data_IF_915763599237
#
_entry.id   IF_915763599237
#
_cell.length_a   1.000
_cell.length_b   1.000
_cell.length_c   1.000
_cell.angle_alpha   90.00
_cell.angle_beta   90.00
_cell.angle_gamma   90.00
#
_symmetry.space_group_name_H-M   'P 1'
#
loop_
_entity.id
_entity.type
_entity.pdbx_description
1 polymer ?
#
# COMPACT_ATOMS: atom_id res chain seq x y z
N UNK A 1 3.06 4.32 17.41
CA UNK A 1 2.03 4.12 16.16
C UNK A 1 1.35 4.58 15.76
N UNK A 2 0.62 4.19 15.04
CA UNK A 2 -0.58 5.67 14.57
C UNK A 2 -1.70 5.01 14.95
N UNK A 3 -2.18 3.61 15.60
CA UNK A 3 -2.85 3.08 16.23
C UNK A 3 -3.28 3.60 17.43
N UNK A 4 -2.32 4.33 18.31
CA UNK A 4 -2.29 4.76 19.69
C UNK A 4 -2.82 6.55 18.95
N UNK A 5 -1.86 7.34 18.52
CA UNK A 5 -2.26 8.67 17.75
C UNK A 5 -3.92 8.12 17.52
N UNK A 6 -4.34 8.07 16.70
CA UNK A 6 -5.79 7.81 16.25
C UNK A 6 -6.63 7.56 17.46
N UNK A 7 -6.61 6.15 18.55
CA UNK A 7 -7.08 6.14 19.68
C UNK A 7 -6.82 7.29 20.66
N UNK A 8 -5.77 8.19 20.57
CA UNK A 8 -5.27 9.55 21.80
C UNK A 8 -6.32 10.51 20.76
N UNK A 9 -6.83 10.67 19.77
CA UNK A 9 -7.73 11.79 19.36
C UNK A 9 -9.21 11.36 19.22
N UNK A 10 -9.40 10.26 19.32
CA UNK A 10 -10.95 9.64 18.84
C UNK A 10 -11.20 9.45 20.66
N UNK A 11 -10.57 9.68 21.45
CA UNK A 11 -10.61 8.81 22.68
C UNK A 11 -11.37 10.20 23.61
N UNK A 12 -12.00 10.34 24.81
CA UNK A 12 -12.47 11.50 25.34
C UNK A 12 -11.52 12.22 26.19
N UNK A 13 -10.29 11.79 26.31
CA UNK A 13 -9.36 12.54 26.89
C UNK A 13 -8.42 13.41 25.70
N UNK A 14 -8.71 13.60 24.53
CA UNK A 14 -8.18 14.47 23.68
C UNK A 14 -6.87 14.56 24.15
N UNK A 15 -5.89 13.84 24.17
CA UNK A 15 -4.18 14.21 24.16
C UNK A 15 -3.18 14.24 22.93
N UNK A 16 -4.15 14.21 21.66
CA UNK A 16 -3.37 14.33 19.97
C UNK A 16 -4.88 15.22 19.01
N UNK A 17 -4.74 16.32 18.57
CA UNK A 17 -5.44 17.05 17.66
C UNK A 17 -5.06 16.83 16.14
N UNK A 18 -4.26 16.60 16.21
CA UNK A 18 -3.68 16.57 14.76
C UNK A 18 -2.68 15.11 14.50
N UNK A 19 -2.97 14.50 13.48
CA UNK A 19 -1.83 13.30 13.24
C UNK A 19 -2.08 13.14 11.31
N UNK A 20 -0.76 12.37 10.76
CA UNK A 20 -0.31 12.41 9.64
C UNK A 20 -1.05 10.87 9.44
N UNK A 21 -2.04 10.65 8.64
CA UNK A 21 -2.43 9.30 8.00
C UNK A 21 -2.53 9.22 6.63
N UNK A 22 -2.92 7.71 6.15
CA UNK A 22 -3.43 7.81 4.91
C UNK A 22 -4.52 6.90 4.52
N UNK A 23 -5.32 7.89 3.72
CA UNK A 23 -6.51 7.29 3.66
C UNK A 23 -6.73 5.93 3.58
N UNK A 24 -6.32 4.77 3.04
CA UNK A 24 -6.51 3.40 2.73
C UNK A 24 -5.64 2.85 4.52
N UNK A 25 -5.07 3.20 5.22
CA UNK A 25 -4.61 3.06 6.71
C UNK A 25 -5.99 2.96 7.21
N UNK A 26 -6.81 4.68 7.29
CA UNK A 26 -8.04 4.94 7.83
C UNK A 26 -8.85 3.91 7.82
N UNK A 27 -9.15 3.41 6.28
CA UNK A 27 -10.32 2.50 5.83
C UNK A 27 -10.12 1.06 6.27
N UNK A 28 -8.86 0.68 6.29
CA UNK A 28 -8.29 -1.05 6.52
C UNK A 28 -8.30 -0.84 7.93
N UNK A 29 -7.59 -0.41 8.95
CA UNK A 29 -6.76 -0.13 10.16
C UNK A 29 -7.59 0.32 10.93
N UNK A 30 -8.22 1.31 11.05
CA UNK A 30 -9.17 2.10 11.92
C UNK A 30 -10.35 1.88 11.79
N UNK A 31 -11.49 1.53 10.37
CA UNK A 31 -12.63 1.58 10.57
C UNK A 31 -13.00 0.15 10.16
N UNK A 32 -11.98 -0.96 9.67
CA UNK A 32 -11.93 -2.08 9.65
C UNK A 32 -12.85 -1.97 8.43
N UNK A 33 -12.94 -1.84 7.41
CA UNK A 33 -13.46 -1.86 6.19
C UNK A 33 -12.71 -1.99 4.93
N UNK A 34 -12.96 -2.99 3.66
CA UNK A 34 -11.95 -2.72 2.44
C UNK A 34 -12.39 -1.78 1.34
N UNK A 35 -11.77 -1.93 0.78
CA UNK A 35 -11.59 -1.03 -0.67
C UNK A 35 -13.06 -1.30 -1.39
N UNK A 36 -13.47 -2.52 -1.18
CA UNK A 36 -14.42 -3.02 -1.78
C UNK A 36 -15.59 -2.46 -1.45
N UNK A 37 -16.01 -1.85 0.16
CA UNK A 37 -16.88 -1.23 0.70
C UNK A 37 -16.78 0.34 0.58
N UNK A 38 -15.84 0.55 -0.43
CA UNK A 38 -16.42 2.47 -0.84
C UNK A 38 -16.94 2.13 -2.19
N UNK A 39 -17.95 3.01 -2.18
CA UNK A 39 -18.95 3.16 -2.75
C UNK A 39 -18.99 3.39 -4.68
N UNK A 40 -19.32 2.95 -5.24
CA UNK A 40 -18.88 3.03 -6.31
C UNK A 40 -18.80 4.38 -7.10
N UNK A 41 -17.71 5.22 -7.90
CA UNK A 41 -17.46 6.70 -7.96
C UNK A 41 -16.98 7.14 -7.09
N UNK A 42 -16.67 6.75 -6.04
CA UNK A 42 -15.86 7.81 -4.65
C UNK A 42 -14.60 7.07 -4.21
N UNK A 43 -13.85 7.95 -4.38
CA UNK A 43 -12.40 8.08 -3.98
C UNK A 43 -12.40 7.17 -2.66
N UNK A 44 -11.09 6.21 -2.23
CA UNK A 44 -11.06 6.14 -1.13
C UNK A 44 -10.92 7.24 -0.46
N UNK A 45 -9.98 8.71 -0.50
CA UNK A 45 -10.18 9.54 0.25
C UNK A 45 -11.73 10.37 0.47
N UNK A 46 -12.23 10.46 -0.35
CA UNK A 46 -14.06 11.13 -0.23
C UNK A 46 -14.73 10.11 0.57
N UNK A 47 -14.62 8.60 0.25
CA UNK A 47 -15.16 7.82 1.31
C UNK A 47 -15.01 7.76 2.73
N UNK A 48 -13.52 8.02 3.16
CA UNK A 48 -12.86 7.68 4.12
C UNK A 48 -13.18 9.29 5.04
N UNK A 49 -13.20 10.71 4.31
CA UNK A 49 -13.23 12.09 5.14
C UNK A 49 -14.76 12.01 5.18
N UNK A 50 -15.49 11.30 4.51
CA UNK A 50 -17.11 11.30 5.01
C UNK A 50 -17.26 10.45 6.43
N UNK A 51 -17.17 9.26 6.62
CA UNK A 51 -16.77 8.31 7.96
C UNK A 51 -16.17 9.22 9.00
N UNK A 52 -14.86 9.38 8.63
CA UNK A 52 -14.43 10.80 9.41
C UNK A 52 -14.98 11.52 10.61
N UNK A 53 -15.90 12.70 9.29
CA UNK A 53 -16.85 13.21 9.87
C UNK A 53 -18.06 13.01 10.51
N UNK A 54 -18.71 11.59 9.76
CA UNK A 54 -19.86 11.29 10.65
C UNK A 54 -19.43 10.77 12.08
N UNK A 55 -18.76 9.60 11.96
CA UNK A 55 -18.52 8.90 13.19
C UNK A 55 -17.41 8.73 14.06
N UNK A 56 -16.99 9.86 13.57
CA UNK A 56 -15.58 10.54 14.85
C UNK A 56 -15.49 11.72 15.01
N UNK A 57 -15.90 12.87 14.41
CA UNK A 57 -15.57 14.39 14.32
C UNK A 57 -14.74 14.59 13.69
N UNK A 58 -13.82 14.27 12.90
CA UNK A 58 -12.53 14.33 12.32
C UNK A 58 -12.68 14.41 11.07
N UNK A 59 -11.51 15.45 10.49
CA UNK A 59 -11.51 15.50 9.06
C UNK A 59 -10.40 15.24 8.34
N UNK A 60 -10.17 14.69 7.39
CA UNK A 60 -8.86 14.76 6.21
C UNK A 60 -8.54 15.95 6.12
N UNK A 61 -7.76 16.77 6.28
CA UNK A 61 -7.42 17.83 4.93
C UNK A 61 -6.95 17.91 3.72
N UNK A 62 -6.21 18.19 2.67
CA UNK A 62 -6.29 18.52 1.40
C UNK A 62 -4.94 17.32 1.47
N UNK A 63 -4.85 16.45 0.55
CA UNK A 63 -3.69 15.44 -0.03
C UNK A 63 -2.27 16.23 -0.27
N UNK A 64 -1.72 15.53 0.73
CA UNK A 64 -0.18 16.25 0.73
C UNK A 64 0.36 15.96 -0.50
N UNK A 65 0.23 15.26 -1.86
CA UNK A 65 0.52 15.06 -3.00
C UNK A 65 1.72 13.90 -3.01
N UNK A 66 1.54 12.99 -2.14
CA UNK A 66 2.44 11.83 -2.46
C UNK A 66 1.51 10.62 -2.17
N UNK A 67 1.30 9.40 -3.17
CA UNK A 67 0.96 8.22 -2.56
C UNK A 67 1.65 7.07 -2.22
N UNK A 68 1.33 6.14 -0.95
CA UNK A 68 2.19 5.11 -0.28
C UNK A 68 1.61 4.45 -0.57
N UNK A 69 1.03 3.73 -1.54
CA UNK A 69 0.84 2.70 -2.51
C UNK A 69 1.78 1.68 -2.09
N UNK A 70 0.96 0.31 -2.10
CA UNK A 70 2.05 -1.12 -2.89
C UNK A 70 2.69 -1.01 -4.24
N UNK A 71 3.61 -1.27 -4.48
CA UNK A 71 4.01 -1.67 -6.02
C UNK A 71 4.95 -2.62 -6.28
N UNK A 72 4.60 -2.81 -7.22
CA UNK A 72 5.63 -4.23 -7.62
C UNK A 72 7.26 -3.59 -8.11
N UNK A 73 8.28 -4.11 -7.29
CA UNK A 73 9.41 -3.97 -7.64
C UNK A 73 10.27 -5.11 -8.43
N UNK A 74 10.87 -5.21 -9.35
CA UNK A 74 12.12 -5.93 -9.87
C UNK A 74 13.58 -4.96 -9.86
N UNK A 75 14.53 -6.42 -10.14
CA UNK A 75 16.04 -5.64 -10.01
C UNK A 75 15.87 -4.67 -11.29
N UNK A 76 16.80 -3.88 -11.72
CA UNK A 76 17.02 -2.87 -12.99
C UNK A 76 17.02 -4.04 -13.91
N UNK A 77 18.49 -4.79 -13.67
CA UNK A 77 18.95 -5.85 -14.91
C UNK A 77 17.92 -6.61 -15.32
N UNK A 78 17.07 -7.07 -14.34
CA UNK A 78 15.57 -8.49 -14.88
C UNK A 78 14.74 -7.64 -16.01
N UNK A 79 14.69 -6.33 -15.55
CA UNK A 79 13.78 -5.31 -16.27
C UNK A 79 14.39 -4.71 -17.36
N UNK A 80 15.53 -4.61 -17.41
CA UNK A 80 16.03 -4.10 -18.80
C UNK A 80 16.25 -5.97 -19.54
N UNK A 81 16.82 -6.78 -19.44
CA UNK A 81 16.45 -8.65 -20.03
C UNK A 81 15.38 -8.58 -20.47
N UNK A 82 14.57 -8.38 -19.78
CA UNK A 82 13.24 -9.05 -20.37
C UNK A 82 12.16 -7.73 -20.70
N UNK A 83 12.40 -6.80 -20.82
CA UNK A 83 11.64 -5.39 -21.11
C UNK A 83 10.76 -5.09 -20.79
N UNK A 84 10.29 -5.49 -19.00
CA UNK A 84 9.69 -5.08 -17.96
C UNK A 84 9.21 -3.43 -18.12
N UNK A 85 7.91 -3.29 -18.10
CA UNK A 85 7.66 -1.64 -17.80
C UNK A 85 6.53 -1.98 -16.89
N UNK A 86 5.58 -2.75 -17.05
CA UNK A 86 4.61 -3.15 -16.22
C UNK A 86 4.29 -4.24 -15.65
N UNK A 87 3.13 -4.60 -14.54
CA UNK A 87 3.12 -5.80 -14.00
C UNK A 87 2.41 -6.79 -15.22
N UNK A 88 1.65 -6.68 -16.14
CA UNK A 88 1.42 -7.68 -16.74
C UNK A 88 2.78 -8.19 -18.17
N UNK A 89 3.51 -7.16 -17.86
CA UNK A 89 4.98 -7.78 -18.60
C UNK A 89 5.55 -9.34 -17.89
N UNK A 90 4.79 -9.31 -16.47
CA UNK A 90 5.97 -10.53 -15.86
C UNK A 90 5.07 -11.61 -16.11
N UNK A 91 3.76 -11.59 -17.17
CA UNK A 91 3.00 -12.87 -17.43
C UNK A 91 3.49 -14.07 -17.81
N UNK A 92 4.52 -13.95 -18.69
CA UNK A 92 5.36 -15.04 -19.79
C UNK A 92 6.24 -15.58 -19.13
N UNK A 93 6.68 -15.03 -18.01
CA UNK A 93 8.32 -15.23 -17.44
C UNK A 93 7.83 -16.23 -16.01
N UNK A 94 6.30 -14.96 -15.34
CA UNK A 94 6.39 -15.62 -13.28
C UNK A 94 6.63 -16.85 -13.68
N UNK A 95 6.74 -18.19 -13.73
CA UNK A 95 6.52 -19.42 -13.99
C UNK A 95 8.49 -19.36 -13.63
N UNK A 96 9.33 -18.66 -13.83
CA UNK A 96 10.56 -18.86 -13.38
C UNK A 96 11.12 -17.63 -12.65
N UNK A 97 10.35 -16.86 -12.01
CA UNK A 97 10.60 -16.13 -11.37
C UNK A 97 9.98 -16.35 -9.57
N UNK A 98 11.05 -15.96 -8.55
CA UNK A 98 10.70 -16.00 -7.34
C UNK A 98 10.13 -14.67 -6.78
N UNK A 99 8.64 -14.75 -6.25
CA UNK A 99 8.13 -14.05 -5.27
C UNK A 99 8.43 -13.43 -4.12
N UNK A 100 8.94 -12.45 -3.55
CA UNK A 100 8.86 -12.16 -1.79
C UNK A 100 7.86 -10.17 -1.57
N UNK A 101 7.44 -11.22 -0.33
CA UNK A 101 6.72 -9.88 0.31
C UNK A 101 6.82 -10.72 1.87
N UNK A 102 6.46 -9.26 2.89
CA UNK A 102 6.10 -9.50 3.79
C UNK A 102 5.12 -10.24 3.96
N UNK A 103 5.06 -11.28 5.64
CA UNK A 103 4.16 -12.38 5.60
C UNK A 103 2.55 -11.69 5.76
N UNK A 104 2.14 -10.55 5.62
CA UNK A 104 0.92 -9.97 6.04
C UNK A 104 0.19 -9.98 4.38
N UNK A 105 1.40 -9.75 3.72
CA UNK A 105 0.77 -10.23 2.11
C UNK A 105 0.51 -11.03 1.61
N UNK A 106 0.66 -12.38 2.30
CA UNK A 106 0.28 -13.56 2.05
C UNK A 106 -1.15 -13.84 2.70
N UNK A 107 -1.41 -13.23 3.67
CA UNK A 107 -2.69 -13.63 4.39
C UNK A 107 -3.59 -13.84 3.58
N UNK A 108 -4.91 -14.24 4.12
CA UNK A 108 -6.27 -14.23 2.99
C UNK A 108 -7.63 -13.26 3.42
N UNK A 109 -6.94 -12.72 3.94
CA UNK A 109 -8.22 -11.76 4.68
C UNK A 109 -7.42 -10.46 3.93
N UNK A 110 -8.71 -9.66 3.29
CA UNK A 110 -8.42 -8.46 2.38
C UNK A 110 -7.71 -7.64 0.69
N UNK A 111 -8.32 -7.47 0.12
CA UNK A 111 -8.13 -7.07 -1.17
C UNK A 111 -6.84 -6.74 -1.65
N UNK A 112 -5.73 -6.70 -1.18
CA UNK A 112 -4.83 -5.95 -1.69
C UNK A 112 -3.47 -7.11 -1.21
N UNK A 113 -3.67 -8.63 -1.48
CA UNK A 113 -3.19 -9.46 -0.80
C UNK A 113 -2.40 -10.65 -2.06
N UNK A 114 -1.51 -11.44 -1.71
CA UNK A 114 -1.01 -12.34 -2.71
C UNK A 114 -2.09 -12.99 -3.65
N UNK A 115 -3.09 -13.69 -2.76
CA UNK A 115 -3.59 -14.50 -4.05
C UNK A 115 -4.75 -13.47 -5.19
N UNK A 116 -5.36 -12.52 -4.49
CA UNK A 116 -6.21 -11.67 -5.29
C UNK A 116 -5.30 -10.68 -6.38
N UNK A 117 -4.00 -10.76 -5.77
CA UNK A 117 -3.15 -9.92 -6.27
C UNK A 117 -2.99 -11.06 -8.20
N UNK A 118 -2.62 -11.83 -7.90
CA UNK A 118 -1.76 -12.77 -8.76
C UNK A 118 -2.88 -13.52 -9.44
N UNK A 119 -4.30 -13.54 -9.09
CA UNK A 119 -5.77 -13.57 -9.73
C UNK A 119 -5.77 -12.71 -10.54
N UNK A 120 -5.71 -11.45 -9.97
CA UNK A 120 -6.15 -10.43 -11.11
C UNK A 120 -5.03 -10.23 -12.78
N UNK A 121 -4.43 -10.64 -12.10
CA UNK A 121 -3.18 -10.28 -13.20
C UNK A 121 -2.64 -11.58 -14.14
N UNK A 122 -3.22 -13.00 -13.15
CA UNK A 122 -3.03 -13.91 -13.85
C UNK A 122 -1.21 -14.74 -13.73
N UNK A 123 -1.07 -14.14 -12.38
CA UNK A 123 0.32 -14.51 -12.15
C UNK A 123 0.44 -15.73 -11.67
N UNK A 124 1.39 -16.75 -12.33
CA UNK A 124 1.90 -18.19 -11.61
C UNK A 124 3.98 -18.13 -11.17
N UNK A 125 3.97 -17.64 -9.70
CA UNK A 125 5.38 -17.31 -9.81
C UNK A 125 5.93 -18.96 -9.52
N UNK A 126 6.63 -18.99 -9.86
CA UNK A 126 7.72 -20.27 -9.20
C UNK A 126 7.66 -20.60 -7.79
N UNK A 127 8.01 -19.92 -7.13
CA UNK A 127 7.97 -19.64 -5.78
C UNK A 127 7.43 -18.22 -5.27
N UNK A 128 6.77 -18.77 -4.24
CA UNK A 128 6.53 -17.52 -3.32
C UNK A 128 6.86 -17.06 -1.84
N UNK A 129 7.66 -16.24 -1.28
CA UNK A 129 8.67 -16.41 -0.01
C UNK A 129 7.83 -15.33 1.19
N UNK A 130 7.46 -15.58 2.39
CA UNK A 130 7.96 -14.54 3.05
C UNK A 130 9.37 -14.28 3.26
N UNK A 131 9.12 -12.42 3.50
CA UNK A 131 10.49 -12.27 4.27
C UNK A 131 10.36 -11.21 5.23
N UNK A 132 10.87 -10.69 6.14
CA UNK A 132 11.07 -10.00 7.31
C UNK A 132 11.27 -8.53 6.55
N UNK A 133 10.09 -7.25 6.91
CA UNK A 133 10.52 -6.13 6.09
C UNK A 133 11.95 -5.08 6.39
N UNK A 134 12.92 -5.84 7.70
CA UNK A 134 14.15 -5.39 7.59
C UNK A 134 15.14 -5.88 6.88
N UNK A 135 14.30 -7.21 6.46
CA UNK A 135 15.81 -7.71 5.33
C UNK A 135 15.12 -7.94 4.00
N UNK A 136 14.14 -7.37 3.49
CA UNK A 136 13.62 -7.84 1.98
C UNK A 136 14.70 -7.04 1.46
N UNK A 137 14.91 -5.75 1.31
CA UNK A 137 15.73 -4.97 0.62
C UNK A 137 17.28 -5.75 0.14
N UNK A 138 17.63 -6.47 1.23
CA UNK A 138 19.09 -7.18 1.35
C UNK A 138 18.60 -8.11 0.69
N UNK A 139 17.79 -9.09 0.78
CA UNK A 139 17.26 -10.46 -0.08
C UNK A 139 16.91 -10.15 -1.37
N UNK A 140 16.62 -9.13 -1.80
CA UNK A 140 16.50 -8.53 -3.09
C UNK A 140 17.70 -8.52 -4.22
N UNK A 141 18.73 -7.62 -3.52
CA UNK A 141 20.42 -7.04 -3.66
C UNK A 141 21.00 -8.47 -3.75
N UNK A 142 20.72 -9.33 -3.17
CA UNK A 142 21.33 -10.79 -3.31
C UNK A 142 20.82 -11.75 -4.02
N UNK A 143 19.68 -11.33 -4.43
CA UNK A 143 19.17 -12.47 -5.51
C UNK A 143 18.18 -13.35 -4.93
N UNK A 144 17.52 -13.39 -3.80
CA UNK A 144 16.87 -14.50 -3.21
C UNK A 144 14.91 -14.21 -3.70
N UNK A 145 15.30 -13.05 -4.56
CA UNK A 145 13.66 -12.89 -4.96
C UNK A 145 13.96 -12.07 -6.07
N UNK A 146 13.09 -12.30 -6.79
CA UNK A 146 13.16 -11.68 -8.56
C UNK A 146 11.84 -10.85 -8.35
N UNK A 147 11.12 -10.76 -8.06
CA UNK A 147 10.01 -9.76 -7.65
C UNK A 147 9.36 -9.69 -6.49
N UNK A 148 9.28 -8.47 -6.06
CA UNK A 148 8.80 -7.79 -4.58
C UNK A 148 7.65 -6.65 -4.58
N UNK A 149 6.91 -6.97 -3.48
CA UNK A 149 5.91 -5.75 -3.22
C UNK A 149 6.92 -5.01 -2.24
N UNK A 150 6.85 -3.98 -2.49
CA UNK A 150 7.38 -2.23 -2.10
C UNK A 150 6.24 -1.80 -2.42
N UNK A 151 6.97 -0.24 -1.00
CA UNK A 151 6.38 0.74 -0.90
C UNK A 151 6.49 1.83 -2.16
N UNK A 152 5.89 2.50 -3.44
CA UNK A 152 6.46 2.74 -4.07
C UNK A 152 6.78 4.47 -3.78
N UNK A 153 6.94 4.90 -2.32
CA UNK A 153 7.63 6.04 -1.76
C UNK A 153 8.96 5.41 -0.99
N UNK A 154 9.56 4.42 -0.97
CA UNK A 154 10.66 4.00 -0.63
C UNK A 154 11.61 4.26 -1.26
N UNK A 155 12.31 5.54 -0.40
CA UNK A 155 13.82 5.86 -1.20
C UNK A 155 15.04 4.50 -1.55
N UNK A 156 14.49 3.31 -0.63
CA UNK A 156 15.21 1.81 -0.64
C UNK A 156 15.32 1.54 -1.98
N UNK A 157 14.09 1.92 -2.65
CA UNK A 157 13.77 1.03 -4.12
C UNK A 157 15.07 1.45 -5.13
N UNK A 158 15.47 3.00 -4.74
CA UNK A 158 16.40 3.83 -6.14
C UNK A 158 17.69 3.06 -5.37
N UNK A 159 17.98 3.04 -4.09
CA UNK A 159 19.13 2.72 -3.57
C UNK A 159 19.67 1.37 -3.95
N UNK A 160 18.70 0.31 -4.17
CA UNK A 160 18.73 -0.93 -4.25
C UNK A 160 18.86 -1.68 -5.65
N UNK A 161 18.70 -0.08 -6.67
CA UNK A 161 18.63 -0.42 -8.23
C UNK A 161 16.91 -1.12 -8.42
N UNK A 162 16.26 -0.90 -7.72
CA UNK A 162 14.84 -1.38 -8.27
C UNK A 162 13.94 -0.83 -9.24
N UNK A 163 13.41 -1.07 -10.19
CA UNK A 163 12.63 -1.00 -11.37
C UNK A 163 11.31 -0.97 -10.63
N UNK A 164 10.25 0.25 -10.54
CA UNK A 164 8.84 0.06 -10.15
C UNK A 164 8.14 -0.26 -11.49
N UNK A 165 7.39 -1.04 -11.36
CA UNK A 165 6.27 -1.89 -12.70
C UNK A 165 4.94 -0.94 -12.40
N UNK A 166 4.69 -0.88 -13.69
CA UNK A 166 3.30 0.44 -13.56
C UNK A 166 2.32 -0.58 -13.59
N UNK A 167 1.35 -0.60 -12.30
CA UNK A 167 0.20 -1.19 -12.17
C UNK A 167 -0.64 -1.03 -13.60
N UNK A 168 -0.81 -1.53 -14.74
CA UNK A 168 -1.57 -1.37 -15.50
C UNK A 168 -2.75 -2.32 -15.55
N UNK A 169 -3.42 -2.61 -14.34
CA UNK A 169 -4.68 -2.79 -14.33
C UNK A 169 -5.29 -1.99 -12.98
N UNK A 170 -4.24 -1.33 -12.30
CA UNK A 170 -5.29 -0.84 -11.26
C UNK A 170 -5.50 -1.58 -9.83
N UNK A 171 -4.61 -2.30 -10.08
CA UNK A 171 -4.60 -3.37 -8.49
C UNK A 171 -4.83 -2.91 -7.33
N UNK A 172 -3.70 -1.89 -7.18
CA UNK A 172 -3.18 -1.02 -5.90
C UNK A 172 -3.94 -0.12 -5.58
N UNK A 173 -4.84 0.70 -4.90
CA UNK A 173 -5.76 1.56 -4.94
C UNK A 173 -4.61 2.70 -4.54
N UNK A 174 -4.79 3.82 -4.88
CA UNK A 174 -3.90 4.80 -4.40
C UNK A 174 -3.97 4.84 -2.79
N UNK A 175 -3.20 5.48 -2.21
CA UNK A 175 -2.44 5.46 -0.69
C UNK A 175 -2.42 6.86 -0.80
N UNK A 176 -3.29 8.01 -0.33
CA UNK A 176 -2.96 9.12 -0.23
C UNK A 176 -2.47 9.59 1.14
N UNK A 177 -1.16 10.18 1.45
CA UNK A 177 -1.31 10.94 2.89
C UNK A 177 -1.72 12.22 3.22
N UNK A 178 -2.56 12.43 3.74
CA UNK A 178 -3.39 13.80 4.35
C UNK A 178 -3.29 13.82 6.12
N UNK A 179 -3.08 15.15 6.45
CA UNK A 179 -3.50 15.25 7.90
C UNK A 179 -4.93 15.14 8.52
N UNK A 180 -5.39 14.13 9.32
CA UNK A 180 -6.34 13.78 10.43
C UNK A 180 -6.44 15.17 11.69
N UNK A 181 -7.52 15.41 11.07
CA UNK A 181 -7.58 16.55 12.19
C UNK A 181 -9.27 16.63 13.32
N UNK A 182 -9.05 17.33 14.23
CA UNK A 182 -10.69 17.74 14.78
C UNK A 182 -11.34 18.45 14.13
N UNK A 183 -12.51 18.10 13.78
CA UNK A 183 -13.20 19.41 13.13
C UNK A 183 -13.28 20.80 13.77
N UNK A 184 -13.39 20.90 15.58
CA UNK A 184 -13.40 21.90 16.18
C UNK A 184 -12.23 22.61 16.43
N UNK A 185 -10.94 21.99 15.84
CA UNK A 185 -9.52 22.65 15.56
C UNK A 185 -9.46 23.35 14.00
N UNK A 186 -9.90 23.54 13.31
CA UNK A 186 -10.25 23.89 12.03
C UNK A 186 -10.81 25.14 11.89
N UNK A 187 -11.58 25.84 13.17
CA UNK A 187 -11.79 27.32 12.75
C UNK A 187 -11.08 28.03 13.75
N UNK A 188 -9.74 27.56 13.69
CA UNK A 188 -8.70 28.54 14.74
C UNK A 188 -7.58 28.89 13.87
#
# INVERSE_FOLDING_TARGET
>A
SQVNNFKAMVGSNHTCDLMISYDGTLLTTFFGQDVDDVPAGMSIYEYVNQVSRQDYGMTLLDQLGFDNTYAIGVPQALAEEYGLNCISDLIPIAGQLTFGAEQEFFTLEGSMKYGPFTEAYGLHFKEAKPVDMGLKYAAIENGSFDVSVVYATDGLNRKVGLKILEDDKGFFPDYNGAFFVREEEQEQ
#
